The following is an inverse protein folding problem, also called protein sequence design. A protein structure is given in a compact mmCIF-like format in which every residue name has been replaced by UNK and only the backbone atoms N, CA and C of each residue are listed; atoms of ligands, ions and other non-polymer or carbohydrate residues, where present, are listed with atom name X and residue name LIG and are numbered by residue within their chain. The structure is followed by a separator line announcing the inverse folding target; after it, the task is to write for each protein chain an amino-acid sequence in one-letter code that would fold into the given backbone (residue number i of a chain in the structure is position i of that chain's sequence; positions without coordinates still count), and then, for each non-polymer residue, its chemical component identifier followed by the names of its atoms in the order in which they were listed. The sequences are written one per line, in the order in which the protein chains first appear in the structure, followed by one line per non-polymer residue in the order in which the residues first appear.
data_IF_659433494290
#
_entry.id   IF_659433494290
#
_cell.length_a   1.000
_cell.length_b   1.000
_cell.length_c   1.000
_cell.angle_alpha   90.00
_cell.angle_beta   90.00
_cell.angle_gamma   90.00
#
_symmetry.space_group_name_H-M   'P 1'
#
loop_
_entity.id
_entity.type
_entity.pdbx_description
1 polymer ?
#
# COMPACT_ATOMS: atom_id res chain seq x y z
N UNK A 1 8.17 -33.43 -8.54
CA UNK A 1 7.35 -33.11 -7.15
C UNK A 1 7.95 -30.89 -7.16
N UNK A 2 6.37 -30.64 -7.75
CA UNK A 2 6.70 -29.27 -7.45
C UNK A 2 6.59 -28.61 -6.19
N UNK A 3 7.66 -27.76 -5.74
CA UNK A 3 7.63 -27.38 -3.98
C UNK A 3 6.76 -26.03 -4.05
N UNK A 4 5.51 -25.99 -4.05
CA UNK A 4 4.23 -24.89 -4.28
C UNK A 4 4.44 -24.46 -2.41
N UNK A 5 5.68 -23.18 -2.60
CA UNK A 5 5.90 -22.52 -1.21
C UNK A 5 4.38 -21.72 -1.43
N UNK A 6 3.71 -22.07 -0.55
CA UNK A 6 2.86 -21.17 -0.44
C UNK A 6 2.97 -20.02 0.69
N UNK A 7 2.80 -19.04 0.41
CA UNK A 7 3.06 -18.19 1.51
C UNK A 7 2.00 -17.42 1.99
N UNK A 8 2.04 -17.22 3.51
CA UNK A 8 1.22 -17.04 4.01
C UNK A 8 0.07 -15.89 4.03
N UNK A 9 -0.73 -15.70 3.96
CA UNK A 9 -1.89 -14.80 3.61
C UNK A 9 -1.58 -13.67 4.74
N UNK A 10 -2.31 -12.39 4.01
CA UNK A 10 -2.37 -11.18 5.62
C UNK A 10 -2.96 -11.64 6.57
N UNK A 11 -4.24 -12.48 6.60
CA UNK A 11 -5.00 -12.83 7.94
C UNK A 11 -4.12 -14.18 8.43
N UNK A 12 -3.09 -14.65 8.16
CA UNK A 12 -2.50 -15.80 8.72
C UNK A 12 -1.42 -15.37 9.22
N UNK A 13 -0.55 -14.19 8.91
CA UNK A 13 0.21 -13.47 9.39
C UNK A 13 -0.27 -11.98 10.39
N UNK A 14 -1.39 -11.63 10.16
CA UNK A 14 -2.32 -11.06 11.28
C UNK A 14 -2.80 -11.75 12.92
N UNK A 15 -2.72 -13.04 12.66
CA UNK A 15 -3.18 -13.80 13.39
C UNK A 15 -2.00 -13.96 14.31
N UNK A 16 -0.75 -14.24 13.59
CA UNK A 16 1.14 -14.04 13.82
C UNK A 16 1.65 -13.13 14.30
N UNK A 17 1.48 -12.15 14.09
CA UNK A 17 2.06 -10.89 14.39
C UNK A 17 0.84 -9.50 14.99
N UNK A 18 0.16 -9.80 14.99
CA UNK A 18 -1.03 -8.66 15.24
C UNK A 18 -1.69 -8.31 14.26
N UNK A 19 -2.19 -7.26 14.28
CA UNK A 19 -3.44 -6.38 13.71
C UNK A 19 -2.46 -5.31 12.79
N UNK A 20 -2.64 -5.09 11.53
CA UNK A 20 -2.27 -3.73 10.67
C UNK A 20 -3.09 -2.85 11.55
N UNK A 21 -2.61 -1.70 11.59
CA UNK A 21 -2.92 -0.32 12.32
C UNK A 21 -2.82 0.67 11.15
N UNK A 22 -4.48 0.91 11.05
CA UNK A 22 -4.85 1.99 10.07
C UNK A 22 -4.19 3.31 10.90
N UNK A 23 -3.38 4.15 10.18
CA UNK A 23 -2.91 5.49 10.73
C UNK A 23 -3.56 6.88 9.51
N UNK A 24 -4.25 6.64 8.25
CA UNK A 24 -4.10 7.06 7.37
C UNK A 24 -5.54 6.70 6.38
N UNK A 25 -6.45 7.60 6.60
CA UNK A 25 -7.78 7.54 5.66
C UNK A 25 -8.51 8.48 5.38
N UNK A 26 -8.44 8.70 4.30
CA UNK A 26 -9.87 10.02 3.41
C UNK A 26 -11.36 9.69 3.99
N UNK A 27 -11.91 8.56 4.50
CA UNK A 27 -13.09 7.97 5.03
C UNK A 27 -12.96 6.93 6.43
N UNK A 28 -13.89 7.27 7.20
CA UNK A 28 -13.57 6.23 8.48
C UNK A 28 -12.67 6.63 9.45
N UNK A 29 -13.43 5.86 10.74
CA UNK A 29 -12.07 6.21 11.95
C UNK A 29 -11.05 5.84 11.83
N UNK A 30 -10.36 6.51 12.23
CA UNK A 30 -8.82 6.42 12.16
C UNK A 30 -8.29 6.64 13.97
N UNK A 31 -7.34 5.57 14.52
CA UNK A 31 -7.81 5.70 15.85
C UNK A 31 -6.54 6.57 16.05
N UNK A 32 -5.68 7.68 15.20
CA UNK A 32 -5.09 8.51 15.14
C UNK A 32 -5.79 10.35 15.46
N UNK A 33 -5.23 10.90 16.32
CA UNK A 33 -5.81 11.95 16.44
C UNK A 33 -5.38 13.13 15.19
N UNK A 34 -6.39 13.86 14.93
CA UNK A 34 -6.04 14.66 13.65
C UNK A 34 -4.95 15.74 13.65
N UNK A 35 -4.17 16.26 14.62
CA UNK A 35 -2.97 16.46 14.88
C UNK A 35 -1.88 15.66 14.10
N UNK A 36 -2.04 14.37 14.72
CA UNK A 36 -1.17 13.49 14.17
C UNK A 36 -1.22 12.93 13.16
N UNK A 37 -2.54 12.97 11.95
CA UNK A 37 -2.74 12.86 10.93
C UNK A 37 -1.92 13.47 9.84
N UNK A 38 -1.42 14.71 9.44
CA UNK A 38 -0.87 15.36 9.33
C UNK A 38 1.10 15.04 9.25
N UNK A 39 1.08 14.83 10.88
CA UNK A 39 2.71 14.22 10.99
C UNK A 39 2.67 12.91 10.26
N UNK A 40 1.99 12.20 10.44
CA UNK A 40 2.04 10.83 9.87
C UNK A 40 2.17 10.78 8.33
N UNK A 41 1.21 11.37 7.78
CA UNK A 41 1.37 12.01 5.94
C UNK A 41 2.92 12.69 5.65
N UNK A 42 3.31 13.34 6.51
CA UNK A 42 4.81 14.04 6.24
C UNK A 42 5.79 12.91 6.48
N UNK A 43 5.81 12.31 7.63
CA UNK A 43 6.87 10.72 7.91
C UNK A 43 6.66 9.75 6.81
N UNK A 44 5.54 9.53 5.96
CA UNK A 44 4.97 8.45 5.13
C UNK A 44 5.42 9.12 3.46
N UNK A 45 4.85 10.30 3.56
CA UNK A 45 5.57 11.13 2.48
C UNK A 45 7.34 11.06 1.94
N UNK A 46 7.88 11.30 3.47
CA UNK A 46 9.30 11.77 3.59
C UNK A 46 9.88 9.98 3.81
N UNK A 47 9.03 9.44 3.90
CA UNK A 47 9.62 7.60 4.15
C UNK A 47 10.02 7.01 3.18
N UNK A 48 11.29 6.06 2.95
CA UNK A 48 11.92 5.32 1.99
C UNK A 48 10.96 4.43 1.32
N UNK A 49 10.48 4.66 -0.45
CA UNK A 49 9.84 3.54 -0.72
C UNK A 49 10.66 2.67 -1.09
N UNK A 50 10.27 1.10 -0.96
CA UNK A 50 10.55 -0.01 -0.97
C UNK A 50 10.04 -0.44 -2.27
N UNK A 51 8.60 -0.68 -2.45
CA UNK A 51 7.95 -1.10 -3.45
C UNK A 51 6.67 0.06 -3.87
N UNK A 52 6.82 0.08 -5.21
CA UNK A 52 5.73 0.95 -5.40
C UNK A 52 4.90 0.33 -7.14
N UNK A 53 3.63 0.55 -7.15
CA UNK A 53 2.74 0.18 -8.17
C UNK A 53 2.43 1.50 -8.98
N UNK A 54 2.26 2.04 -9.73
CA UNK A 54 1.64 2.75 -10.40
C UNK A 54 0.70 2.65 -11.67
N UNK A 55 -0.67 3.53 -11.30
CA UNK A 55 -1.19 3.61 -12.95
C UNK A 55 -1.69 4.86 -12.80
N UNK A 56 -0.93 5.35 -14.48
CA UNK A 56 -1.08 6.89 -14.74
C UNK A 56 -1.94 6.48 -15.56
N UNK A 57 -2.86 8.05 -15.64
CA UNK A 57 -3.97 9.00 -16.40
C UNK A 57 -3.42 9.59 -17.49
N UNK A 58 -4.05 10.51 -18.47
CA UNK A 58 -3.04 11.54 -19.29
C UNK A 58 -2.54 12.58 -18.54
N UNK A 59 -2.72 13.12 -17.24
CA UNK A 59 -2.40 14.61 -16.57
C UNK A 59 -0.53 13.91 -15.66
N UNK A 60 -0.84 12.53 -15.16
CA UNK A 60 0.19 11.86 -14.27
C UNK A 60 -0.73 10.55 -13.29
N UNK A 61 0.04 10.15 -12.27
CA UNK A 61 -0.05 9.12 -11.42
C UNK A 61 -1.94 9.71 -11.35
N UNK A 62 -2.95 8.54 -11.07
CA UNK A 62 -4.27 8.33 -10.65
C UNK A 62 -4.38 7.32 -9.97
N UNK A 63 -3.42 6.45 -9.32
CA UNK A 63 -3.48 5.51 -8.20
C UNK A 63 -1.76 5.15 -8.43
N UNK A 64 -1.56 4.93 -6.93
CA UNK A 64 -0.27 4.93 -6.50
C UNK A 64 -1.05 4.18 -5.13
N UNK A 65 0.11 2.51 -4.70
CA UNK A 65 0.51 1.90 -4.14
C UNK A 65 1.68 1.25 -3.77
N UNK A 66 2.48 1.82 -2.28
CA UNK A 66 3.25 1.80 -2.26
C UNK A 66 3.40 1.42 -0.73
N UNK A 67 4.57 0.24 -0.75
CA UNK A 67 5.24 0.20 0.39
C UNK A 67 6.44 0.77 0.92
N UNK A 68 6.57 1.43 1.80
CA UNK A 68 7.33 2.59 2.57
C UNK A 68 7.95 2.06 4.13
N UNK A 69 8.81 2.19 4.43
CA UNK A 69 9.79 2.40 5.27
C UNK A 69 9.71 3.36 5.70
N UNK A 70 9.37 3.68 7.05
CA UNK A 70 9.42 5.13 7.68
C UNK A 70 9.45 5.30 9.32
N UNK A 71 9.70 6.24 9.83
CA UNK A 71 9.80 6.39 11.18
C UNK A 71 8.15 6.72 12.08
N UNK A 72 8.00 5.73 12.93
CA UNK A 72 6.82 6.23 13.97
C UNK A 72 7.05 7.62 14.70
N UNK A 73 6.25 8.48 14.40
CA UNK A 73 6.27 9.78 14.72
C UNK A 73 6.55 9.98 16.23
N UNK A 74 5.00 9.02 16.88
CA UNK A 74 4.77 8.80 18.02
C UNK A 74 6.32 7.55 19.04
N UNK A 75 6.61 6.75 18.57
CA UNK A 75 7.50 5.55 19.20
C UNK A 75 8.91 5.78 18.70
N UNK A 76 8.95 6.86 17.32
CA UNK A 76 10.52 6.52 16.82
C UNK A 76 10.91 5.52 16.61
N UNK A 77 10.28 4.43 16.34
CA UNK A 77 10.49 3.05 15.76
C UNK A 77 10.13 2.71 14.18
N UNK A 78 11.34 1.82 13.47
CA UNK A 78 10.86 1.86 12.48
C UNK A 78 9.56 1.07 11.92
N UNK A 79 8.99 1.64 11.06
CA UNK A 79 7.44 0.88 10.78
C UNK A 79 7.39 0.95 8.56
N UNK A 80 6.73 -0.42 8.51
CA UNK A 80 6.52 -0.19 7.61
C UNK A 80 5.13 -0.28 7.01
N UNK A 81 4.86 1.11 6.03
CA UNK A 81 3.47 1.30 5.61
C UNK A 81 3.40 0.88 4.34
N UNK A 82 1.94 0.95 4.11
CA UNK A 82 1.35 0.41 2.41
C UNK A 82 0.33 1.65 2.20
N UNK A 83 0.73 2.28 1.50
CA UNK A 83 -0.46 3.49 1.37
C UNK A 83 -0.56 3.19 0.13
N UNK A 84 -2.10 3.24 0.20
CA UNK A 84 -2.98 3.30 -1.35
C UNK A 84 -3.79 4.03 -1.68
N UNK A 85 -3.04 5.43 -2.64
CA UNK A 85 -3.13 7.19 -3.01
C UNK A 85 -4.12 6.86 -4.09
N UNK A 86 -5.12 7.55 -4.64
CA UNK A 86 -6.11 7.62 -5.83
C UNK A 86 -6.76 8.59 -5.45
N UNK A 87 -6.89 9.48 -7.15
CA UNK A 87 -7.69 10.44 -7.22
C UNK A 87 -9.08 10.85 -6.62
N UNK A 88 -9.53 9.65 -6.07
CA UNK A 88 -10.90 9.59 -5.15
C UNK A 88 -11.12 9.32 -3.85
N UNK A 89 -9.51 9.39 -3.25
CA UNK A 89 -9.20 8.67 -2.21
C UNK A 89 -7.96 7.84 -2.19
N UNK A 90 -7.69 8.04 -0.49
CA UNK A 90 -6.33 7.55 0.18
C UNK A 90 -6.72 6.41 1.42
N UNK A 91 -5.48 5.50 1.70
CA UNK A 91 -5.43 4.94 2.94
C UNK A 91 -4.07 4.40 3.09
N UNK A 92 -3.67 4.64 4.56
CA UNK A 92 -2.46 3.88 4.98
C UNK A 92 -3.00 2.99 5.91
N UNK A 93 -2.37 1.93 5.95
CA UNK A 93 -1.82 1.04 6.80
C UNK A 93 -0.62 0.71 6.99
N UNK A 94 -0.31 0.43 8.44
CA UNK A 94 1.34 -0.49 9.00
C UNK A 94 1.40 -1.41 10.01
N UNK A 95 2.32 -1.93 9.85
CA UNK A 95 3.35 -2.41 10.56
C UNK A 95 4.72 -2.68 10.98
N UNK A 96 4.72 -2.95 12.53
CA UNK A 96 6.31 -3.24 12.84
C UNK A 96 6.90 -4.01 12.32
N UNK A 97 6.22 -5.09 12.04
CA UNK A 97 6.72 -6.36 10.72
C UNK A 97 6.71 -6.19 9.40
N UNK A 98 8.17 -5.91 8.72
CA UNK A 98 7.69 -5.74 7.64
C UNK A 98 6.97 -6.89 6.30
N UNK A 99 6.96 -8.32 7.12
CA UNK A 99 6.63 -9.20 5.69
C UNK A 99 5.04 -9.14 5.85
N UNK A 100 4.54 -8.85 7.01
CA UNK A 100 2.85 -8.37 7.19
C UNK A 100 2.55 -7.33 5.74
N UNK A 101 3.29 -6.02 5.65
CA UNK A 101 3.13 -5.27 5.07
C UNK A 101 3.23 -5.39 3.30
N UNK A 102 4.71 -6.50 3.39
CA UNK A 102 4.94 -6.75 1.78
C UNK A 102 4.01 -7.42 1.60
N UNK A 103 3.18 -8.02 2.54
CA UNK A 103 1.81 -9.17 1.58
C UNK A 103 0.98 -8.90 1.50
N UNK A 104 0.38 -7.02 2.82
CA UNK A 104 -0.63 -6.22 2.44
C UNK A 104 -0.41 -5.66 0.95
N UNK A 105 1.05 -5.25 0.83
CA UNK A 105 0.99 -4.39 -0.76
C UNK A 105 0.83 -5.34 -1.52
N UNK A 106 1.13 -6.77 -1.81
CA UNK A 106 0.89 -7.67 -2.76
C UNK A 106 -0.73 -8.11 -2.83
N UNK A 107 -1.42 -8.02 -1.33
CA UNK A 107 -2.82 -8.00 -1.38
C UNK A 107 -3.48 -7.06 -2.30
N UNK A 108 -3.11 -5.97 -1.98
CA UNK A 108 -3.93 -4.58 -2.25
C UNK A 108 -3.74 -4.38 -3.97
N UNK A 109 -2.45 -4.79 -4.43
CA UNK A 109 -2.06 -5.12 -5.66
C UNK A 109 -3.46 -5.87 -6.67
N UNK A 110 -2.84 -7.30 -6.23
CA UNK A 110 -3.79 -8.31 -6.81
C UNK A 110 -5.33 -8.02 -6.61
N UNK A 111 -5.84 -7.46 -5.30
CA UNK A 111 -7.40 -6.66 -5.41
C UNK A 111 -7.90 -5.65 -6.63
N UNK A 112 -6.64 -4.88 -6.61
CA UNK A 112 -6.97 -3.59 -7.74
C UNK A 112 -7.20 -4.50 -8.75
N UNK A 113 -5.80 -5.16 -9.42
CA UNK A 113 -6.18 -5.65 -10.53
C UNK A 113 -7.68 -6.35 -10.81
N UNK A 114 -7.96 -7.30 -9.73
CA UNK A 114 -9.00 -8.28 -10.12
C UNK A 114 -10.22 -7.46 -10.41
N UNK A 115 -10.11 -6.27 -9.35
CA UNK A 115 -11.46 -5.37 -9.38
C UNK A 115 -10.81 -3.82 -9.54
N UNK A 116 -10.58 -3.60 -10.55
CA UNK A 116 -10.26 -1.75 -10.17
C UNK A 116 -11.27 -1.16 -9.68
N UNK A 117 -10.68 0.28 -9.04
CA UNK A 117 -11.47 0.61 -7.96
C UNK A 117 -11.76 2.14 -8.94
N UNK A 118 -10.86 2.24 -9.89
CA UNK A 118 -11.18 3.63 -10.59
C UNK A 118 -11.80 3.07 -11.97
N UNK A 119 -12.85 3.61 -12.82
CA UNK A 119 -13.24 3.92 -13.83
C UNK A 119 -12.07 4.35 -15.10
N UNK A 120 -10.81 3.94 -14.90
CA UNK A 120 -9.94 4.30 -16.04
C UNK A 120 -10.48 3.61 -17.67
N UNK A 121 -10.52 4.12 -18.70
CA UNK A 121 -11.11 3.85 -19.45
C UNK A 121 -10.52 2.55 -20.05
N UNK A 122 -11.43 1.65 -20.68
CA UNK A 122 -11.07 0.16 -20.93
C UNK A 122 -9.98 -0.20 -21.91
N UNK A 123 -9.98 1.15 -22.40
CA UNK A 123 -8.53 1.35 -23.89
C UNK A 123 -7.29 1.14 -22.78
N UNK A 124 -6.90 1.55 -21.30
CA UNK A 124 -5.81 1.62 -21.21
C UNK A 124 -5.91 -0.04 -20.23
N UNK A 125 -7.15 -0.60 -19.40
CA UNK A 125 -6.98 -1.74 -19.21
C UNK A 125 -6.51 -3.01 -19.78
N UNK A 126 -7.01 -2.81 -21.42
CA UNK A 126 -6.78 -4.17 -22.51
C UNK A 126 -4.85 -4.00 -22.04
N UNK A 127 -4.30 -3.32 -21.35
CA UNK A 127 -3.02 -3.97 -21.05
C UNK A 127 -2.57 -4.85 -19.81
N UNK A 128 -3.68 -5.50 -19.25
CA UNK A 128 -3.20 -6.24 -18.52
C UNK A 128 -1.99 -5.72 -17.01
N UNK A 129 -1.37 -6.24 -16.37
CA UNK A 129 -0.62 -6.00 -15.42
C UNK A 129 0.27 -4.93 -15.88
N UNK A 130 0.43 -4.99 -17.38
CA UNK A 130 1.55 -4.17 -17.71
C UNK A 130 1.20 -2.54 -17.64
N UNK A 131 0.21 -2.33 -16.98
CA UNK A 131 -0.06 -1.32 -16.56
C UNK A 131 0.04 -0.94 -15.27
N UNK A 132 -0.20 -1.56 -14.64
CA UNK A 132 0.28 -1.57 -12.91
C UNK A 132 1.89 -2.19 -12.81
N UNK A 133 2.59 -1.30 -13.24
CA UNK A 133 4.19 -1.43 -13.12
C UNK A 133 4.60 -1.13 -11.78
N UNK A 134 5.00 -2.64 -11.42
CA UNK A 134 5.94 -2.40 -10.02
C UNK A 134 7.30 -1.56 -10.33
N UNK A 135 7.73 -0.23 -9.98
CA UNK A 135 8.86 0.54 -9.92
C UNK A 135 9.96 0.09 -9.63
N UNK A 136 9.69 -0.93 -8.47
CA UNK A 136 11.23 -2.16 -8.02
C UNK A 136 11.58 -3.19 -9.47
N UNK A 137 10.77 -3.41 -9.90
CA UNK A 137 10.90 -4.48 -10.94
C UNK A 137 11.69 -4.15 -12.39
N UNK A 138 12.45 -2.90 -12.64
CA UNK A 138 13.07 -2.58 -13.87
C UNK A 138 14.91 -2.51 -12.77
N UNK A 139 15.46 -3.70 -12.77
CA UNK A 139 16.79 -3.19 -13.43
C UNK A 139 17.29 -3.81 -14.69
#
# INVERSE_FOLDING_TARGET
MSLTLTLPSVDDLTAMCGPLRTVLAHSGPVDIAPELDEVYSFEILGGKTLRESVINGDAGPVLIIRLVEYSDPVTHTTRYGVEKWSVVGYRTVDHTVRLVSDTEYDRQVRAEFAAPSLPVGRERFTGGMATFYDATDVI
#
